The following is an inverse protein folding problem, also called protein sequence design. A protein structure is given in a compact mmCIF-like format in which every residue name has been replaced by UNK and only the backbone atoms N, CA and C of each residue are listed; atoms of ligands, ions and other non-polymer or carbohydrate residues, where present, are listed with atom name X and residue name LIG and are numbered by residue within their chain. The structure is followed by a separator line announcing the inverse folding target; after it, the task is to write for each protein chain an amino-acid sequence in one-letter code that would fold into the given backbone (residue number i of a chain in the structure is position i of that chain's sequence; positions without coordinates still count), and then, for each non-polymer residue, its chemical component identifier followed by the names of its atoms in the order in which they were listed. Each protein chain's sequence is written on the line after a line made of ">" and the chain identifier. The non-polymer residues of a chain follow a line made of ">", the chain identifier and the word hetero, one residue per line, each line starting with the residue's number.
data_IF_118105883650
#
_entry.id   IF_118105883650
#
_cell.length_a   1.000
_cell.length_b   1.000
_cell.length_c   1.000
_cell.angle_alpha   90.00
_cell.angle_beta   90.00
_cell.angle_gamma   90.00
#
_symmetry.space_group_name_H-M   'P 1'
#
loop_
_entity.id
_entity.type
_entity.pdbx_description
1 polymer ?
#
# COMPACT_ATOMS: atom_id res chain seq x y z
N UNK A 1 10.42 8.21 17.34
CA UNK A 1 10.06 7.12 16.57
C UNK A 1 8.72 6.60 16.33
N UNK A 2 7.76 6.83 15.44
CA UNK A 2 6.81 6.56 15.62
C UNK A 2 6.46 5.00 15.13
N UNK A 3 6.13 4.21 16.06
CA UNK A 3 6.20 2.49 16.35
C UNK A 3 5.19 2.27 15.16
N UNK A 4 5.50 1.67 13.94
CA UNK A 4 5.00 1.07 13.05
C UNK A 4 4.02 0.00 13.36
N UNK A 5 2.93 -0.28 13.59
CA UNK A 5 2.66 -1.89 14.30
C UNK A 5 2.55 -2.93 13.26
N UNK A 6 3.55 -4.02 13.44
CA UNK A 6 3.63 -4.94 13.09
C UNK A 6 2.30 -6.17 13.49
N UNK A 7 1.87 -6.59 12.33
CA UNK A 7 0.94 -7.69 12.99
C UNK A 7 2.03 -9.16 13.17
N UNK A 8 1.48 -9.57 14.22
CA UNK A 8 2.02 -11.00 14.59
C UNK A 8 1.28 -11.94 13.21
N UNK A 9 2.77 -12.65 12.78
CA UNK A 9 2.13 -13.58 12.03
C UNK A 9 3.26 -14.53 11.99
N UNK A 10 2.59 -15.95 11.59
CA UNK A 10 3.10 -17.20 11.80
C UNK A 10 4.79 -16.89 11.14
N UNK A 11 5.44 -18.04 11.39
CA UNK A 11 6.74 -17.87 11.24
C UNK A 11 6.89 -18.25 9.22
N UNK A 12 5.95 -19.12 9.09
CA UNK A 12 6.20 -19.53 7.19
C UNK A 12 5.51 -17.98 6.81
N UNK A 13 4.81 -17.24 6.79
CA UNK A 13 4.34 -16.46 6.40
C UNK A 13 5.44 -15.19 6.43
N UNK A 14 6.30 -14.59 8.10
CA UNK A 14 7.46 -14.11 7.89
C UNK A 14 8.22 -14.00 6.68
N UNK A 15 9.05 -15.17 6.33
CA UNK A 15 9.40 -16.27 5.61
C UNK A 15 9.50 -15.40 4.11
N UNK A 16 7.68 -16.06 3.62
CA UNK A 16 7.10 -15.56 2.42
C UNK A 16 7.68 -13.94 2.08
N UNK A 17 7.03 -13.25 3.45
CA UNK A 17 6.93 -11.72 3.79
C UNK A 17 8.22 -10.65 2.99
N UNK A 18 9.49 -11.68 3.43
CA UNK A 18 10.83 -11.23 3.22
C UNK A 18 11.42 -11.83 1.56
N UNK A 19 10.34 -13.32 1.50
CA UNK A 19 10.92 -13.24 -0.04
C UNK A 19 10.68 -12.24 -0.84
N UNK A 20 9.20 -11.94 -0.40
CA UNK A 20 8.42 -10.81 -1.66
C UNK A 20 9.10 -9.66 -1.72
N UNK A 21 9.92 -9.56 -0.29
CA UNK A 21 10.78 -7.96 -0.71
C UNK A 21 12.07 -7.83 -1.55
N UNK A 22 12.62 -9.45 -1.48
CA UNK A 22 13.86 -9.68 -2.23
C UNK A 22 13.56 -9.79 -3.28
N UNK A 23 12.46 -10.63 -3.73
CA UNK A 23 11.81 -10.59 -4.91
C UNK A 23 11.49 -8.97 -5.55
N UNK A 24 10.64 -7.90 -4.86
CA UNK A 24 10.22 -6.33 -5.60
C UNK A 24 11.97 -5.77 -5.65
N UNK A 25 12.55 -6.27 -4.85
CA UNK A 25 14.07 -5.46 -5.38
C UNK A 25 14.25 -5.85 -6.82
N UNK A 26 14.70 -7.19 -6.88
CA UNK A 26 14.84 -7.65 -8.42
C UNK A 26 13.83 -7.63 -9.54
N UNK A 27 12.65 -7.12 -9.13
CA UNK A 27 12.25 -6.77 -10.22
C UNK A 27 12.15 -5.83 -11.41
N UNK A 28 11.71 -6.10 -12.21
CA UNK A 28 12.10 -4.24 -13.36
C UNK A 28 11.04 -3.16 -13.26
N UNK A 29 10.74 -2.55 -13.30
CA UNK A 29 10.28 -1.32 -13.52
C UNK A 29 8.71 -1.54 -14.79
N UNK A 30 8.93 -2.15 -15.57
CA UNK A 30 7.93 -2.51 -16.72
C UNK A 30 7.18 -1.56 -17.57
N UNK A 31 8.21 -1.37 -18.28
CA UNK A 31 8.09 0.49 -19.09
C UNK A 31 7.89 -0.44 -20.19
N UNK A 32 6.85 0.82 -20.96
CA UNK A 32 6.63 0.70 -22.74
C UNK A 32 8.08 0.72 -23.05
N UNK A 33 8.02 0.44 -24.66
CA UNK A 33 9.63 0.73 -25.61
C UNK A 33 9.56 2.24 -25.79
N UNK A 34 10.83 3.05 -25.73
CA UNK A 34 11.13 4.30 -25.80
C UNK A 34 10.27 5.15 -24.65
N UNK A 35 9.66 4.85 -23.76
CA UNK A 35 8.99 5.73 -22.92
C UNK A 35 10.03 6.79 -22.08
N UNK A 36 11.65 6.52 -22.05
CA UNK A 36 12.61 7.54 -21.71
C UNK A 36 12.48 8.32 -22.75
N UNK A 37 12.18 8.30 -24.48
CA UNK A 37 12.60 9.03 -25.10
C UNK A 37 11.93 10.09 -25.98
N UNK A 38 10.46 9.70 -25.11
CA UNK A 38 9.28 10.28 -25.57
C UNK A 38 8.29 10.77 -24.63
N UNK A 39 8.49 12.31 -24.59
CA UNK A 39 6.96 12.75 -23.63
C UNK A 39 6.14 12.03 -23.88
N UNK A 40 5.23 11.78 -25.14
CA UNK A 40 4.23 11.71 -25.44
C UNK A 40 3.81 10.46 -25.14
N UNK A 41 5.11 9.09 -24.62
CA UNK A 41 4.74 8.13 -24.44
C UNK A 41 5.00 7.90 -22.98
N UNK A 42 5.54 8.50 -22.34
CA UNK A 42 6.21 8.91 -20.77
C UNK A 42 5.19 8.11 -19.48
N UNK A 43 4.22 8.73 -19.74
CA UNK A 43 3.11 8.39 -18.84
C UNK A 43 2.45 7.26 -19.20
N UNK A 44 2.56 7.03 -20.36
CA UNK A 44 1.92 5.46 -20.99
C UNK A 44 1.64 4.23 -19.89
N UNK A 45 2.68 3.99 -19.27
CA UNK A 45 2.80 2.86 -18.39
C UNK A 45 3.15 1.44 -19.42
N UNK A 46 3.15 0.45 -18.61
CA UNK A 46 3.36 -0.71 -19.18
C UNK A 46 2.33 -1.12 -20.83
N UNK A 47 2.93 -1.85 -21.96
CA UNK A 47 2.13 -1.84 -22.77
C UNK A 47 2.72 -3.51 -23.24
N UNK A 48 2.14 -4.43 -24.34
CA UNK A 48 2.44 -5.66 -24.69
C UNK A 48 2.90 -5.38 -26.01
N UNK A 49 4.08 -5.62 -25.99
CA UNK A 49 4.51 -5.32 -27.63
C UNK A 49 4.03 -5.96 -28.51
N UNK A 50 3.73 -5.42 -29.85
CA UNK A 50 3.86 -6.16 -30.64
C UNK A 50 4.43 -6.35 -31.67
N UNK A 51 5.44 -5.98 -32.14
CA UNK A 51 6.26 -5.54 -33.28
C UNK A 51 7.16 -6.28 -33.06
N UNK A 52 8.02 -7.07 -34.60
CA UNK A 52 8.12 -8.35 -34.91
C UNK A 52 10.11 -7.58 -34.06
N UNK A 53 10.28 -6.90 -34.56
CA UNK A 53 11.67 -6.09 -34.28
C UNK A 53 11.89 -5.61 -33.18
N UNK A 54 10.54 -5.75 -32.18
CA UNK A 54 10.75 -5.32 -30.95
C UNK A 54 12.21 -5.67 -30.03
N UNK A 55 13.14 -4.87 -29.37
CA UNK A 55 13.89 -5.62 -28.62
C UNK A 55 13.99 -6.17 -27.76
N UNK A 56 12.79 -5.60 -26.42
CA UNK A 56 12.30 -6.08 -25.36
C UNK A 56 11.55 -7.11 -25.80
N UNK A 57 10.58 -7.55 -26.86
CA UNK A 57 9.68 -8.57 -27.34
C UNK A 57 10.76 -10.24 -27.25
N UNK A 58 12.02 -9.80 -28.22
CA UNK A 58 12.96 -10.35 -28.34
C UNK A 58 14.38 -10.84 -27.49
N UNK A 59 13.94 -10.06 -25.99
CA UNK A 59 14.43 -9.93 -24.65
C UNK A 59 16.03 -9.56 -24.99
N UNK A 60 16.15 -8.80 -25.55
CA UNK A 60 18.18 -7.96 -25.69
C UNK A 60 18.25 -8.07 -25.03
N UNK A 61 19.43 -8.28 -24.60
CA UNK A 61 20.16 -7.49 -23.33
C UNK A 61 20.45 -6.44 -23.36
N UNK A 62 20.45 -5.40 -22.12
CA UNK A 62 20.43 -3.22 -22.16
C UNK A 62 19.20 -3.08 -22.37
N UNK A 63 18.18 -4.10 -22.95
CA UNK A 63 16.85 -3.57 -22.91
C UNK A 63 15.95 -3.92 -21.66
N UNK A 64 14.79 -3.54 -21.39
CA UNK A 64 14.05 -3.44 -19.71
C UNK A 64 13.31 -5.43 -20.51
N UNK A 65 13.26 -6.07 -19.37
CA UNK A 65 12.57 -7.16 -19.38
C UNK A 65 11.26 -7.20 -19.91
N UNK A 66 10.24 -7.93 -20.94
CA UNK A 66 9.24 -8.00 -20.81
C UNK A 66 8.09 -8.66 -19.35
N UNK A 67 7.23 -8.67 -19.70
CA UNK A 67 6.47 -9.14 -18.34
C UNK A 67 6.26 -10.29 -18.34
N UNK A 68 6.13 -10.89 -17.45
CA UNK A 68 6.38 -12.65 -17.61
C UNK A 68 5.60 -12.84 -16.36
N UNK A 69 4.84 -14.41 -16.48
CA UNK A 69 4.08 -14.86 -15.21
C UNK A 69 5.45 -15.35 -13.97
N UNK A 70 6.46 -15.36 -14.29
CA UNK A 70 7.77 -15.62 -13.14
C UNK A 70 7.83 -14.67 -12.05
N UNK A 71 7.47 -12.96 -12.73
CA UNK A 71 7.57 -12.39 -11.76
C UNK A 71 6.07 -11.75 -10.55
N UNK A 72 5.58 -13.01 -10.49
CA UNK A 72 4.46 -12.82 -9.56
C UNK A 72 4.93 -13.33 -8.27
N UNK A 73 4.67 -12.58 -7.38
CA UNK A 73 5.29 -12.67 -5.64
C UNK A 73 4.31 -14.15 -5.08
N UNK A 74 5.10 -14.30 -3.83
CA UNK A 74 3.76 -16.10 -3.21
C UNK A 74 2.69 -14.97 -2.95
N UNK A 75 1.68 -15.97 -3.13
CA UNK A 75 0.09 -16.36 -2.80
C UNK A 75 -0.18 -15.44 -2.32
N UNK A 76 0.62 -16.38 -1.30
CA UNK A 76 -0.48 -15.94 0.07
C UNK A 76 0.27 -14.05 1.09
N UNK A 77 1.38 -13.75 0.34
CA UNK A 77 1.77 -12.73 0.48
C UNK A 77 1.44 -11.14 -0.18
N UNK A 78 0.85 -11.62 -1.27
CA UNK A 78 0.37 -10.99 -2.39
C UNK A 78 -0.26 -10.19 -1.55
N UNK A 79 -0.19 -8.55 -2.10
CA UNK A 79 -1.67 -7.22 -1.39
C UNK A 79 -1.12 -7.29 -0.11
N UNK A 80 -0.08 -7.69 0.68
CA UNK A 80 -0.28 -7.61 2.23
C UNK A 80 0.61 -6.05 1.96
N UNK A 81 0.37 -5.15 2.90
CA UNK A 81 0.90 -4.03 3.62
C UNK A 81 2.29 -4.31 3.56
N UNK A 82 3.50 -3.80 3.86
CA UNK A 82 4.68 -4.06 4.24
C UNK A 82 4.89 -4.66 5.96
N UNK A 83 3.87 -3.71 6.91
CA UNK A 83 3.55 -4.56 7.87
C UNK A 83 3.22 -5.70 8.09
N UNK A 84 2.54 -6.38 7.25
CA UNK A 84 1.78 -7.63 7.55
C UNK A 84 0.39 -7.58 7.22
N UNK A 85 -0.05 -6.41 7.43
CA UNK A 85 -1.69 -6.18 7.42
C UNK A 85 -2.49 -6.13 5.66
N UNK A 86 -3.19 -6.91 5.77
CA UNK A 86 -4.49 -7.03 4.65
C UNK A 86 -5.27 -5.47 4.69
N UNK A 87 -4.77 -4.50 3.51
CA UNK A 87 -5.00 -3.14 3.54
C UNK A 87 -6.70 -3.08 3.12
N UNK A 88 -7.25 -2.63 3.94
CA UNK A 88 -8.57 -2.41 3.63
C UNK A 88 -9.14 -0.38 3.27
N UNK A 89 -9.83 -0.50 1.99
CA UNK A 89 -9.86 1.04 1.85
C UNK A 89 -11.38 1.26 2.54
N UNK A 90 -11.61 2.28 2.92
CA UNK A 90 -12.87 2.58 4.06
C UNK A 90 -12.51 4.03 3.30
N UNK A 91 -14.29 4.10 3.14
CA UNK A 91 -15.11 5.63 3.09
C UNK A 91 -15.71 6.18 4.36
N UNK A 92 -16.46 5.25 4.76
CA UNK A 92 -17.35 5.71 6.19
C UNK A 92 -17.27 4.88 7.22
N UNK A 93 -17.65 5.59 8.73
CA UNK A 93 -17.01 4.69 9.79
C UNK A 93 -17.90 3.36 9.93
N UNK A 94 -19.03 3.19 8.84
CA UNK A 94 -19.84 1.84 8.98
C UNK A 94 -19.52 0.85 8.32
N UNK A 95 -18.00 1.55 7.06
CA UNK A 95 -17.56 0.13 6.50
C UNK A 95 -16.09 -0.57 7.69
N UNK A 96 -16.04 -0.10 8.51
CA UNK A 96 -15.23 -0.06 9.81
C UNK A 96 -15.81 -1.69 10.96
N UNK A 97 -17.23 -1.93 10.14
CA UNK A 97 -17.90 -2.83 11.03
C UNK A 97 -17.31 -4.61 10.57
N UNK A 98 -17.11 -5.26 11.28
CA UNK A 98 -17.00 -6.65 10.40
C UNK A 98 -15.58 -6.94 9.77
N UNK A 99 -14.77 -5.72 9.84
CA UNK A 99 -12.83 -5.70 9.98
C UNK A 99 -12.89 -6.94 11.39
N UNK A 100 -11.50 -7.05 11.04
CA UNK A 100 -10.57 -7.52 12.37
C UNK A 100 -9.58 -6.91 12.45
N UNK A 101 -9.63 -6.13 13.46
CA UNK A 101 -8.22 -5.34 13.59
C UNK A 101 -6.76 -5.84 13.13
N UNK A 102 -6.71 -6.93 13.94
CA UNK A 102 -5.58 -8.24 13.81
C UNK A 102 -4.93 -8.54 12.69
N UNK A 103 -6.00 -8.71 11.55
CA UNK A 103 -5.67 -8.75 10.47
C UNK A 103 -5.68 -8.04 9.42
N UNK A 104 -6.49 -6.86 9.26
CA UNK A 104 -6.81 -5.51 8.75
C UNK A 104 -6.22 -4.62 9.09
N UNK A 105 -5.74 -3.64 8.35
CA UNK A 105 -5.12 -2.36 8.55
C UNK A 105 -6.05 -1.13 7.80
N UNK A 106 -6.53 0.33 7.68
CA UNK A 106 -7.44 1.00 7.40
C UNK A 106 -6.71 2.06 6.74
N UNK A 107 -7.27 2.04 4.85
CA UNK A 107 -6.27 3.26 4.49
C UNK A 107 -8.06 4.09 4.05
N UNK A 108 -8.21 5.16 4.71
CA UNK A 108 -8.83 6.08 4.51
C UNK A 108 -8.88 6.53 2.90
N UNK A 109 -9.81 6.66 2.16
CA UNK A 109 -9.88 7.05 0.93
C UNK A 109 -9.70 8.65 0.32
N UNK A 110 -8.77 8.75 -0.70
CA UNK A 110 -8.57 10.70 -0.93
C UNK A 110 -9.49 11.26 -1.02
N UNK A 111 -10.70 10.89 -1.48
CA UNK A 111 -12.24 11.73 -1.75
C UNK A 111 -12.60 11.90 -0.19
N UNK A 112 -12.44 10.92 0.67
CA UNK A 112 -13.29 11.55 2.29
C UNK A 112 -12.88 12.88 3.22
N UNK A 113 -13.26 13.74 2.73
CA UNK A 113 -13.03 14.71 3.60
C UNK A 113 -12.97 15.03 5.24
N UNK A 114 -12.34 16.04 5.39
CA UNK A 114 -12.11 16.11 6.72
C UNK A 114 -12.88 15.84 8.24
N UNK A 115 -14.16 16.08 8.30
CA UNK A 115 -14.87 15.76 9.04
C UNK A 115 -14.77 14.28 9.29
N UNK A 116 -15.32 13.85 8.08
CA UNK A 116 -15.38 12.28 8.38
C UNK A 116 -14.30 11.60 8.31
N UNK A 117 -13.04 12.06 8.18
CA UNK A 117 -11.74 11.20 8.31
C UNK A 117 -11.91 11.53 9.64
N UNK A 118 -11.76 12.51 10.29
CA UNK A 118 -12.16 12.28 12.28
C UNK A 118 -13.19 11.60 12.74
N UNK A 119 -14.09 11.45 12.29
CA UNK A 119 -15.12 10.57 12.77
C UNK A 119 -14.56 8.66 12.67
N UNK A 120 -14.21 8.55 11.25
CA UNK A 120 -14.08 7.26 10.85
C UNK A 120 -12.09 7.04 11.71
N UNK A 121 -11.16 8.06 12.31
CA UNK A 121 -10.53 7.68 12.95
C UNK A 121 -10.65 7.38 14.39
N UNK A 122 -11.77 8.21 15.36
CA UNK A 122 -12.03 8.01 16.76
C UNK A 122 -12.10 6.70 16.61
N UNK A 123 -13.63 5.98 15.55
CA UNK A 123 -14.56 4.84 16.06
C UNK A 123 -13.00 3.83 15.33
N UNK A 124 -11.88 4.18 14.42
CA UNK A 124 -11.33 3.31 14.12
C UNK A 124 -10.02 3.15 15.72
N UNK A 125 -10.00 4.07 16.16
CA UNK A 125 -9.21 4.02 17.57
C UNK A 125 -9.93 3.19 18.62
N UNK A 126 -11.18 3.48 18.85
CA UNK A 126 -11.94 2.52 19.75
C UNK A 126 -12.08 1.30 19.42
N UNK A 127 -12.28 0.62 18.18
CA UNK A 127 -12.27 -0.55 17.57
C UNK A 127 -11.04 -1.02 17.71
N UNK A 128 -9.43 -0.50 18.22
CA UNK A 128 -8.20 -0.99 18.02
C UNK A 128 -7.64 -0.69 16.29
N UNK A 129 -8.51 -0.51 15.60
CA UNK A 129 -7.81 -0.77 14.17
C UNK A 129 -6.24 0.43 14.15
N UNK A 130 -5.77 0.17 13.42
CA UNK A 130 -4.50 0.88 12.59
C UNK A 130 -4.40 1.54 11.48
N UNK A 131 -4.76 2.51 11.65
CA UNK A 131 -5.32 3.62 10.30
C UNK A 131 -3.78 3.97 9.94
N UNK A 132 -3.48 3.98 7.99
CA UNK A 132 -2.54 3.83 7.54
C UNK A 132 -2.41 5.34 7.12
N UNK A 133 -2.91 6.09 6.69
CA UNK A 133 -3.39 8.06 6.00
C UNK A 133 -3.98 8.12 7.05
N UNK A 134 -3.64 8.58 8.34
CA UNK A 134 -4.60 9.26 9.08
C UNK A 134 -4.73 10.59 8.91
N UNK A 135 -3.81 11.29 8.05
CA UNK A 135 -3.86 13.19 7.63
C UNK A 135 -3.01 13.92 8.82
N UNK A 136 -2.30 14.88 9.22
CA UNK A 136 -1.74 15.40 9.92
C UNK A 136 -2.37 16.57 10.89
N UNK A 137 -3.36 16.89 9.81
CA UNK A 137 -4.47 17.88 10.83
C UNK A 137 -5.45 17.18 11.44
N UNK A 138 -6.02 15.71 10.84
CA UNK A 138 -6.37 15.11 11.94
C UNK A 138 -5.81 14.63 13.35
N UNK A 139 -4.78 14.39 13.13
CA UNK A 139 -3.86 13.83 14.41
C UNK A 139 -3.61 15.14 14.47
N UNK A 140 -3.47 16.39 14.72
CA UNK A 140 -3.00 17.65 15.47
C UNK A 140 -4.69 17.91 15.98
N UNK A 141 -5.79 17.71 15.33
CA UNK A 141 -6.82 17.71 16.12
C UNK A 141 -7.10 17.03 17.40
N UNK A 142 -7.04 15.94 17.49
CA UNK A 142 -7.09 14.84 18.06
C UNK A 142 -6.13 14.92 20.08
N UNK A 143 -4.99 15.81 19.27
CA UNK A 143 -4.24 16.04 19.58
C UNK A 143 -4.43 17.23 20.96
N UNK A 144 -5.46 17.90 20.36
CA UNK A 144 -5.82 19.56 20.97
C UNK A 144 -7.21 18.79 21.80
N UNK A 145 -7.60 18.04 20.97
CA UNK A 145 -8.94 17.17 22.58
C UNK A 145 -8.46 15.99 23.01
N UNK A 146 -7.34 15.90 23.03
CA UNK A 146 -6.64 14.76 24.34
C UNK A 146 -6.35 15.68 25.29
N UNK A 147 -5.33 16.80 25.13
CA UNK A 147 -4.58 18.14 26.19
C UNK A 147 -5.65 18.74 26.55
N UNK A 148 -6.60 18.67 26.14
CA UNK A 148 -8.05 19.90 26.62
C UNK A 148 -8.88 18.80 27.62
N UNK A 149 -8.53 17.80 27.52
CA UNK A 149 -9.42 16.39 28.15
C UNK A 149 -8.39 16.20 29.42
N UNK A 150 -7.13 16.37 29.49
CA UNK A 150 -6.31 16.50 30.67
C UNK A 150 -6.24 18.03 31.48
N UNK A 151 -7.81 17.97 32.22
CA UNK A 151 -7.52 19.27 33.09
C UNK A 151 -5.82 19.28 33.97
N UNK A 152 -4.93 20.35 34.07
CA UNK A 152 -3.59 20.67 34.59
C UNK A 152 -4.29 20.36 36.49
N UNK A 153 -3.98 19.41 36.76
CA UNK A 153 -3.87 19.92 38.35
C UNK A 153 -3.08 20.79 38.48
#
# INVERSE_FOLDING_TARGET
>A
MVVVPRRELPQPLKRLLRLRLQMKRRKPEFVRIDQWRYKRIEDSGWRNQRTLDNKIRRKWKGWPKPVEVGYRKPAAVRGLHPSGFVEVLVHRPEDLAGLDPKVHAVRIGRTVGLRKRLEIVKKARELGFYVLNPGKEVVELLKKELNTAQPQQ
#
